data_IF_601102824445
#
_entry.id   IF_601102824445
#
_cell.length_a   1.000
_cell.length_b   1.000
_cell.length_c   1.000
_cell.angle_alpha   90.00
_cell.angle_beta   90.00
_cell.angle_gamma   90.00
#
_symmetry.space_group_name_H-M   'P 1'
#
loop_
_entity.id
_entity.type
_entity.pdbx_description
1 polymer ?
#
# COMPACT_ATOMS: atom_id res chain seq x y z
N UNK A 1 2.84 2.18 -10.25
CA UNK A 1 2.39 1.25 -10.40
C UNK A 1 0.79 1.34 -9.70
N UNK A 2 0.79 1.45 -8.43
CA UNK A 2 -0.11 1.75 -8.13
C UNK A 2 -1.63 3.07 -8.21
N UNK A 3 -0.64 4.14 -8.37
CA UNK A 3 -1.72 5.14 -9.25
C UNK A 3 -1.74 4.69 -10.48
N UNK A 4 -1.38 4.27 -11.51
CA UNK A 4 -1.98 3.76 -12.63
C UNK A 4 -2.99 2.51 -12.84
N UNK A 5 -3.03 1.85 -11.86
CA UNK A 5 -3.98 1.22 -11.44
C UNK A 5 -5.19 2.00 -11.25
N UNK A 6 -5.31 2.94 -10.13
CA UNK A 6 -6.53 3.14 -9.76
C UNK A 6 -6.73 3.99 -10.27
N UNK A 7 -6.50 4.62 -11.40
CA UNK A 7 -6.41 5.46 -12.57
C UNK A 7 -7.32 4.66 -13.52
N UNK A 8 -6.94 3.98 -13.79
CA UNK A 8 -7.58 3.14 -14.51
C UNK A 8 -9.11 2.43 -14.23
N UNK A 9 -9.00 2.34 -13.14
CA UNK A 9 -10.34 2.04 -12.46
C UNK A 9 -11.16 2.56 -12.30
N UNK A 10 -10.87 3.76 -12.08
CA UNK A 10 -11.89 5.37 -11.77
C UNK A 10 -11.67 5.22 -13.39
N UNK A 11 -11.37 5.80 -14.51
CA UNK A 11 -11.47 5.76 -15.59
C UNK A 11 -12.31 4.92 -15.99
N UNK A 12 -12.06 3.59 -15.76
CA UNK A 12 -13.25 2.35 -16.42
C UNK A 12 -14.54 2.67 -15.66
N UNK A 13 -14.71 2.86 -14.29
CA UNK A 13 -15.94 2.94 -13.75
C UNK A 13 -16.85 4.13 -14.28
N UNK A 14 -16.26 5.06 -14.66
CA UNK A 14 -16.79 6.51 -15.21
C UNK A 14 -17.46 6.30 -16.39
N UNK A 15 -16.79 5.64 -17.13
CA UNK A 15 -17.16 5.48 -18.80
C UNK A 15 -18.39 4.30 -18.55
N UNK A 16 -18.19 3.35 -17.57
CA UNK A 16 -19.37 2.57 -17.15
C UNK A 16 -20.74 3.07 -17.04
N UNK A 17 -20.72 4.43 -16.20
CA UNK A 17 -21.93 5.11 -15.61
C UNK A 17 -22.42 6.18 -17.18
N UNK A 18 -21.38 5.81 -18.11
CA UNK A 18 -21.42 7.06 -19.28
C UNK A 18 -21.39 8.79 -19.02
N UNK A 19 -20.20 8.15 -18.12
CA UNK A 19 -19.64 9.94 -18.40
C UNK A 19 -18.43 10.05 -19.12
N UNK A 20 -18.37 11.65 -19.66
CA UNK A 20 -17.48 12.17 -20.29
C UNK A 20 -15.55 11.58 -20.25
N UNK A 21 -15.03 11.68 -21.33
CA UNK A 21 -13.72 11.34 -21.07
C UNK A 21 -12.92 12.89 -20.10
N UNK A 22 -12.97 13.70 -20.25
CA UNK A 22 -12.88 15.18 -19.40
C UNK A 22 -13.13 14.63 -17.89
N UNK A 23 -14.20 14.14 -17.37
CA UNK A 23 -15.33 13.98 -15.77
C UNK A 23 -14.16 12.37 -15.60
N UNK A 24 -13.62 11.77 -16.42
CA UNK A 24 -13.42 10.31 -16.13
C UNK A 24 -11.52 11.02 -15.44
N UNK A 25 -10.78 11.85 -16.55
CA UNK A 25 -9.75 12.41 -15.96
C UNK A 25 -9.71 12.92 -14.66
N UNK A 26 -11.04 13.43 -14.52
CA UNK A 26 -11.07 14.73 -13.52
C UNK A 26 -10.91 13.79 -11.76
N UNK A 27 -11.95 12.92 -12.24
CA UNK A 27 -11.91 12.36 -10.50
C UNK A 27 -10.85 11.28 -10.56
N UNK A 28 -10.59 10.81 -11.81
CA UNK A 28 -9.50 9.44 -11.57
C UNK A 28 -7.96 9.93 -10.85
N UNK A 29 -7.63 12.04 -11.25
CA UNK A 29 -6.66 12.46 -10.82
C UNK A 29 -6.83 12.48 -9.38
N UNK A 30 -8.01 13.18 -8.52
CA UNK A 30 -8.72 13.62 -7.38
C UNK A 30 -8.84 12.36 -6.53
N UNK A 31 -9.02 11.51 -7.02
CA UNK A 31 -9.22 10.15 -5.94
C UNK A 31 -8.23 9.52 -6.06
N UNK A 32 -6.81 9.20 -7.18
CA UNK A 32 -5.14 8.83 -6.76
C UNK A 32 -4.97 9.54 -5.99
N UNK A 33 -5.01 10.89 -6.29
CA UNK A 33 -4.07 11.73 -5.09
C UNK A 33 -4.24 11.98 -4.00
N UNK A 34 -5.91 11.53 -3.46
CA UNK A 34 -6.26 11.36 -2.25
C UNK A 34 -5.94 10.08 -1.63
N UNK A 35 -5.75 9.11 -2.23
CA UNK A 35 -5.11 7.74 -1.98
C UNK A 35 -4.25 7.67 -1.71
N UNK A 36 -3.27 8.05 -2.69
CA UNK A 36 -1.71 8.44 -2.34
C UNK A 36 -1.08 9.17 -1.49
N UNK A 37 -2.32 10.14 -0.77
CA UNK A 37 -1.88 11.01 0.30
C UNK A 37 -2.22 10.63 1.33
N UNK A 38 -3.33 9.35 1.67
CA UNK A 38 -3.85 8.81 3.01
C UNK A 38 -2.75 7.46 3.05
N UNK A 39 -2.27 6.58 1.89
CA UNK A 39 -1.76 5.45 1.93
C UNK A 39 0.31 6.63 2.30
N UNK A 40 0.60 7.63 2.05
CA UNK A 40 2.20 8.07 2.45
C UNK A 40 2.02 8.32 3.78
N UNK A 41 0.64 8.71 4.39
CA UNK A 41 0.56 8.98 5.88
C UNK A 41 0.28 8.31 6.31
N UNK A 42 0.08 6.91 6.27
CA UNK A 42 0.35 5.63 6.83
C UNK A 42 1.34 5.09 6.99
N UNK A 43 2.11 5.12 5.82
CA UNK A 43 3.61 4.68 5.48
C UNK A 43 4.32 5.28 6.46
N UNK A 44 4.57 6.49 6.71
CA UNK A 44 5.50 7.17 7.74
C UNK A 44 5.58 6.73 8.89
N UNK A 45 4.31 6.41 9.73
CA UNK A 45 4.23 5.64 10.81
C UNK A 45 5.23 4.39 10.74
N UNK A 46 5.77 3.85 10.06
CA UNK A 46 7.16 2.97 9.59
C UNK A 46 8.32 3.33 10.06
N UNK A 47 8.79 5.02 9.63
CA UNK A 47 9.80 5.65 10.04
C UNK A 47 10.08 5.96 11.10
N UNK A 48 8.99 5.77 12.15
CA UNK A 48 9.22 5.71 13.32
C UNK A 48 9.05 4.59 14.49
N UNK A 49 8.40 3.35 13.78
CA UNK A 49 8.05 2.11 14.31
C UNK A 49 9.44 0.84 13.98
N UNK A 50 10.26 1.14 13.08
CA UNK A 50 11.86 0.65 12.73
C UNK A 50 12.25 1.01 14.09
N UNK A 51 12.84 2.19 14.04
CA UNK A 51 13.87 2.28 15.31
C UNK A 51 13.51 2.13 16.75
N UNK A 52 12.04 2.57 17.18
CA UNK A 52 11.80 1.59 18.19
C UNK A 52 11.62 0.51 18.27
N UNK A 53 10.91 -0.38 17.55
CA UNK A 53 11.07 -1.71 17.46
C UNK A 53 12.62 -1.97 18.03
N UNK A 54 13.86 -1.77 17.15
CA UNK A 54 15.08 -2.18 17.49
C UNK A 54 15.60 -2.01 18.86
N UNK A 55 15.15 -0.60 19.40
CA UNK A 55 15.55 0.25 20.43
C UNK A 55 15.05 -0.29 21.39
N UNK A 56 13.68 -1.29 21.46
CA UNK A 56 13.04 -2.43 22.66
C UNK A 56 13.70 -3.49 22.61
N UNK A 57 13.80 -3.84 21.55
CA UNK A 57 14.60 -5.48 21.33
C UNK A 57 16.13 -5.19 22.45
N UNK A 58 16.63 -4.15 22.08
CA UNK A 58 18.28 -4.04 22.28
C UNK A 58 18.05 -4.01 24.02
N UNK A 59 16.88 -3.41 24.32
CA UNK A 59 17.12 -2.93 25.80
C UNK A 59 16.54 -4.33 26.48
N UNK A 60 15.69 -4.98 25.83
CA UNK A 60 14.93 -6.38 26.50
C UNK A 60 15.49 -7.30 26.31
N UNK A 61 16.23 -7.31 25.52
CA UNK A 61 17.07 -8.69 25.31
C UNK A 61 18.62 -8.85 24.34
N UNK A 62 19.25 -7.19 25.20
CA UNK A 62 20.34 -7.24 24.32
C UNK A 62 21.03 -7.49 22.90
N UNK A 63 19.90 -7.84 22.08
CA UNK A 63 20.23 -8.17 20.74
C UNK A 63 19.09 -7.64 19.17
N UNK A 64 19.07 -7.19 18.44
CA UNK A 64 17.77 -6.68 17.52
C UNK A 64 17.22 -8.59 17.23
N UNK A 65 17.69 -9.36 16.85
CA UNK A 65 17.04 -10.23 16.98
C UNK A 65 15.28 -10.51 16.73
N UNK A 66 15.02 -10.24 17.92
CA UNK A 66 13.57 -10.28 18.17
C UNK A 66 12.71 -9.29 17.42
N UNK A 67 13.55 -7.56 17.07
CA UNK A 67 12.84 -6.69 16.08
C UNK A 67 13.04 -7.23 14.82
N UNK A 68 14.44 -8.00 14.04
CA UNK A 68 13.79 -8.83 13.09
C UNK A 68 13.37 -9.79 12.41
N UNK A 69 13.19 -10.77 13.34
CA UNK A 69 12.10 -11.79 13.51
C UNK A 69 10.51 -11.01 12.80
N UNK A 70 10.00 -10.17 14.17
CA UNK A 70 8.54 -8.88 13.76
C UNK A 70 8.81 -8.79 12.19
N UNK A 71 10.11 -8.08 11.88
CA UNK A 71 10.25 -7.48 10.26
C UNK A 71 10.03 -8.41 9.01
N UNK A 72 10.91 -9.84 9.03
CA UNK A 72 10.75 -10.71 9.04
C UNK A 72 9.20 -11.33 8.41
N UNK A 73 8.45 -11.68 9.77
CA UNK A 73 6.92 -11.98 9.43
C UNK A 73 5.90 -10.70 8.78
N UNK A 74 6.17 -9.40 9.15
CA UNK A 74 5.89 -8.26 8.31
C UNK A 74 5.83 -8.58 6.95
N UNK A 75 7.03 -9.05 6.43
CA UNK A 75 6.94 -9.01 5.23
C UNK A 75 6.84 -10.19 4.18
N UNK A 76 6.47 -11.20 4.70
CA UNK A 76 6.00 -12.42 4.15
C UNK A 76 4.30 -12.21 4.44
N UNK A 77 3.84 -11.49 5.31
CA UNK A 77 2.60 -11.16 5.51
C UNK A 77 2.41 -9.94 4.01
N UNK A 78 3.65 -9.08 3.75
CA UNK A 78 3.40 -8.04 2.59
C UNK A 78 3.01 -9.18 1.41
N UNK A 79 4.01 -10.17 1.44
CA UNK A 79 4.06 -11.12 -0.01
C UNK A 79 2.78 -11.85 -0.02
N UNK A 80 2.19 -12.57 0.58
CA UNK A 80 0.50 -12.81 0.62
C UNK A 80 0.04 -12.00 0.19
N UNK A 81 -0.16 -10.95 0.85
CA UNK A 81 -1.03 -10.05 0.65
C UNK A 81 -0.98 -9.78 -1.14
N UNK A 82 0.23 -9.49 -1.48
CA UNK A 82 0.53 -9.07 -2.78
C UNK A 82 -0.35 -10.22 -3.86
N UNK A 83 0.43 -11.44 -3.42
CA UNK A 83 0.02 -12.59 -4.04
C UNK A 83 -1.61 -12.61 -4.15
N UNK A 84 -2.41 -12.36 -2.81
CA UNK A 84 -3.87 -12.39 -2.92
C UNK A 84 -4.26 -11.37 -3.58
N UNK A 85 -4.12 -10.04 -3.64
CA UNK A 85 -4.33 -9.12 -4.67
C UNK A 85 -4.27 -9.33 -5.66
N UNK A 86 -3.21 -9.41 -6.70
CA UNK A 86 -2.43 -9.38 -7.78
C UNK A 86 -2.13 -10.64 -8.04
N UNK A 87 -1.64 -11.44 -7.73
CA UNK A 87 -1.90 -13.14 -8.19
C UNK A 87 -2.13 -13.66 -8.81
N UNK A 88 -3.41 -13.84 -7.56
CA UNK A 88 -4.57 -14.84 -7.85
C UNK A 88 -5.51 -13.98 -9.02
N UNK A 89 -5.62 -12.77 -9.40
CA UNK A 89 -5.99 -12.57 -10.86
C UNK A 89 -5.38 -13.31 -11.50
N UNK A 90 -5.90 -14.36 -12.13
CA UNK A 90 -5.60 -15.39 -13.31
C UNK A 90 -5.91 -13.85 -14.68
N UNK A 91 -4.82 -14.04 -15.67
CA UNK A 91 -5.13 -14.32 -16.60
C UNK A 91 -6.36 -14.41 -17.02
N UNK A 92 -7.55 -13.39 -17.47
CA UNK A 92 -8.68 -13.68 -18.31
C UNK A 92 -8.87 -12.50 -19.11
#
# INVERSE_FOLDING_TARGET
>A
MIAVIFRQLTIDSVKQRGGSDEEAQHEAVTDTAAALGFISAIGAIGGFFIPKAFGTSLAMTGSPVGAMKVFFVFYVVCVLVTWLVYGRRKSA
#
